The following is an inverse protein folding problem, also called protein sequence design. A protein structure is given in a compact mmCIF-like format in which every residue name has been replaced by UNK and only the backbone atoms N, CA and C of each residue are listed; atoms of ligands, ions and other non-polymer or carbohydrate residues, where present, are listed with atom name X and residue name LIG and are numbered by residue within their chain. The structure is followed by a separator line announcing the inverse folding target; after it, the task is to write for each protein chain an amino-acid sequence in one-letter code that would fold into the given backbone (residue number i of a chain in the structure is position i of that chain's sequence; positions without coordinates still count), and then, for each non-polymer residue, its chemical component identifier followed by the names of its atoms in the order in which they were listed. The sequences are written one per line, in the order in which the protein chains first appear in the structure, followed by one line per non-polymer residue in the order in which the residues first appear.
data_IF_236199805476
#
_entry.id   IF_236199805476
#
_cell.length_a   1.000
_cell.length_b   1.000
_cell.length_c   1.000
_cell.angle_alpha   90.00
_cell.angle_beta   90.00
_cell.angle_gamma   90.00
#
_symmetry.space_group_name_H-M   'P 1'
#
loop_
_entity.id
_entity.type
_entity.pdbx_description
1 polymer ?
#
# COMPACT_ATOMS: atom_id res chain seq x y z
N UNK A 1 2.52 18.74 26.03
CA UNK A 1 1.69 19.31 25.50
C UNK A 1 1.54 18.81 23.48
N UNK A 2 0.93 18.73 23.03
CA UNK A 2 0.51 18.14 21.87
C UNK A 2 0.96 18.80 21.10
N UNK A 3 1.78 18.72 19.94
CA UNK A 3 2.39 19.17 19.59
C UNK A 3 1.20 19.78 17.84
N UNK A 4 1.34 20.85 17.15
CA UNK A 4 0.65 21.03 16.31
C UNK A 4 1.07 20.61 15.11
N UNK A 5 0.29 19.64 14.53
CA UNK A 5 0.27 19.28 13.14
C UNK A 5 0.38 19.97 11.53
N UNK A 6 1.71 20.09 10.98
CA UNK A 6 1.77 21.22 9.55
C UNK A 6 1.46 20.29 8.77
N UNK A 7 1.19 19.13 8.90
CA UNK A 7 0.56 18.45 7.61
C UNK A 7 1.12 17.07 7.48
N UNK A 8 0.63 16.01 6.34
CA UNK A 8 0.72 14.93 6.42
C UNK A 8 1.48 14.72 4.72
N UNK A 9 2.10 13.80 4.77
CA UNK A 9 2.86 13.28 3.19
C UNK A 9 2.35 12.21 3.19
N UNK A 10 1.70 11.33 2.59
CA UNK A 10 1.82 9.94 2.14
C UNK A 10 2.56 9.71 1.03
N UNK A 11 3.47 8.60 0.99
CA UNK A 11 4.64 8.02 0.29
C UNK A 11 4.21 6.42 0.08
N UNK A 12 4.94 5.95 -1.03
CA UNK A 12 4.96 4.82 -1.14
C UNK A 12 6.52 4.06 -1.40
N UNK A 13 7.25 3.45 -0.39
CA UNK A 13 8.25 2.99 -0.62
C UNK A 13 8.96 1.99 -0.50
N UNK A 14 10.21 1.34 -1.07
CA UNK A 14 10.55 0.07 -1.10
C UNK A 14 11.05 -0.39 0.26
N UNK A 15 10.59 -1.84 1.07
CA UNK A 15 11.18 -1.24 2.82
C UNK A 15 12.63 -1.80 2.55
N UNK A 16 13.33 -1.26 3.02
CA UNK A 16 14.48 -1.42 3.54
C UNK A 16 15.48 -0.51 2.37
N UNK A 17 14.86 0.04 1.56
CA UNK A 17 15.61 0.54 0.12
C UNK A 17 15.14 2.19 0.02
N UNK A 18 14.78 2.93 0.88
CA UNK A 18 14.50 4.19 1.44
C UNK A 18 15.71 5.10 1.05
N UNK A 19 15.75 6.44 0.04
CA UNK A 19 16.53 7.06 -0.30
C UNK A 19 16.06 8.00 -0.34
N UNK A 20 16.90 9.44 -0.34
CA UNK A 20 16.84 11.06 -0.57
C UNK A 20 16.38 11.02 -1.82
N UNK A 21 16.52 10.14 -2.86
CA UNK A 21 15.77 10.27 -4.24
C UNK A 21 14.66 10.34 -4.60
N UNK A 22 14.01 10.74 -5.65
CA UNK A 22 12.17 11.35 -6.01
C UNK A 22 11.90 9.92 -6.05
N UNK A 23 10.55 9.44 -5.06
CA UNK A 23 9.87 10.47 -4.54
C UNK A 23 9.69 10.91 -3.05
N UNK A 24 10.78 10.79 -2.43
CA UNK A 24 10.76 10.64 -1.00
C UNK A 24 11.49 12.13 -0.67
N UNK A 25 12.58 12.48 -1.56
CA UNK A 25 13.33 13.52 -1.24
C UNK A 25 12.35 15.10 -1.54
N UNK A 26 11.75 15.38 -2.60
CA UNK A 26 10.74 16.49 -2.71
C UNK A 26 9.95 16.37 -2.24
N UNK A 27 9.28 15.27 -1.57
CA UNK A 27 7.92 15.37 -0.82
C UNK A 27 8.27 15.74 0.56
N UNK A 28 8.96 15.12 1.32
CA UNK A 28 9.70 15.68 2.65
C UNK A 28 10.21 17.06 2.63
N UNK A 29 11.21 17.33 1.50
CA UNK A 29 11.99 18.43 1.43
C UNK A 29 10.77 19.62 1.48
N UNK A 30 9.64 19.91 0.94
CA UNK A 30 8.35 20.73 0.58
C UNK A 30 7.96 20.83 2.16
N UNK A 31 8.02 19.56 2.62
CA UNK A 31 7.66 20.07 4.73
C UNK A 31 8.52 20.23 5.27
N UNK A 32 9.91 20.74 4.97
CA UNK A 32 11.19 20.49 5.79
C UNK A 32 11.47 20.01 6.89
N UNK A 33 11.26 18.58 6.48
CA UNK A 33 11.48 16.94 7.40
C UNK A 33 13.02 16.78 6.72
N UNK A 34 13.53 16.40 7.95
CA UNK A 34 15.07 16.23 7.18
C UNK A 34 14.88 14.39 6.83
N UNK A 35 15.01 14.17 5.45
CA UNK A 35 15.06 13.43 4.25
C UNK A 35 15.96 12.06 5.13
N UNK A 36 16.99 12.52 5.41
CA UNK A 36 17.54 11.09 5.84
C UNK A 36 17.39 10.51 7.00
N UNK A 37 17.47 11.13 8.02
CA UNK A 37 16.74 10.44 8.98
C UNK A 37 15.66 9.69 9.14
N UNK A 38 14.97 10.10 8.15
CA UNK A 38 13.35 9.22 7.88
C UNK A 38 13.56 8.08 7.10
N UNK A 39 14.98 8.06 6.02
CA UNK A 39 15.65 7.18 5.27
C UNK A 39 15.89 6.12 6.15
N UNK A 40 16.42 6.40 7.17
CA UNK A 40 17.87 5.72 8.08
C UNK A 40 16.46 4.94 9.11
N UNK A 41 15.23 5.38 9.67
CA UNK A 41 14.45 5.33 10.45
C UNK A 41 13.53 4.25 10.11
N UNK A 42 13.01 4.74 8.47
CA UNK A 42 12.40 4.07 7.76
C UNK A 42 12.83 2.12 7.48
N UNK A 43 13.87 2.57 7.16
CA UNK A 43 14.85 1.25 6.68
C UNK A 43 15.09 0.17 7.59
N UNK A 44 15.68 0.72 8.54
CA UNK A 44 15.42 0.24 10.05
C UNK A 44 14.18 -0.65 10.64
N UNK A 45 12.97 -0.02 10.31
CA UNK A 45 11.66 -0.75 10.74
C UNK A 45 11.36 -1.75 9.60
N UNK A 46 11.61 -1.57 8.46
CA UNK A 46 11.50 -2.52 7.27
C UNK A 46 12.57 -3.32 6.65
N UNK A 47 13.26 -3.62 7.58
CA UNK A 47 14.56 -4.66 7.22
C UNK A 47 13.79 -6.38 7.11
N UNK A 48 12.84 -6.77 7.36
CA UNK A 48 11.54 -7.74 7.68
C UNK A 48 11.03 -7.78 6.21
N UNK A 49 10.94 -6.57 5.84
CA UNK A 49 10.18 -6.58 4.79
C UNK A 49 10.57 -6.03 3.21
N UNK A 50 12.34 -6.37 3.04
CA UNK A 50 13.19 -5.67 1.74
C UNK A 50 12.01 -6.09 0.78
N UNK A 51 12.23 -5.38 -0.36
CA UNK A 51 11.81 -5.46 -1.80
C UNK A 51 10.05 -5.35 -2.28
N UNK A 52 9.40 -5.11 -1.14
CA UNK A 52 8.19 -4.83 -0.75
C UNK A 52 8.02 -3.32 -0.96
N UNK A 53 7.21 -2.87 -1.76
CA UNK A 53 6.24 -1.61 -1.28
C UNK A 53 5.56 -1.64 -0.58
N UNK A 54 6.01 -0.19 0.55
CA UNK A 54 4.97 -0.24 1.67
C UNK A 54 4.30 1.11 1.53
N UNK A 55 3.22 1.66 1.85
CA UNK A 55 2.53 2.95 2.10
C UNK A 55 2.41 3.26 3.47
N UNK A 56 3.48 4.51 3.36
CA UNK A 56 3.64 5.56 4.45
C UNK A 56 3.28 6.77 4.83
N UNK A 57 2.57 6.81 5.72
CA UNK A 57 1.95 7.73 6.42
C UNK A 57 2.54 8.83 7.36
N UNK A 58 3.22 9.80 6.78
CA UNK A 58 4.00 10.40 7.92
C UNK A 58 3.24 11.88 8.03
N UNK A 59 2.99 12.26 9.45
CA UNK A 59 3.21 13.29 10.48
C UNK A 59 3.89 14.59 10.25
N UNK A 60 3.79 15.63 9.97
CA UNK A 60 4.79 16.78 10.34
C UNK A 60 4.30 17.40 10.93
N UNK A 61 4.82 18.02 11.81
CA UNK A 61 4.75 18.67 13.16
C UNK A 61 5.55 19.93 13.08
N UNK A 62 4.79 21.06 13.40
CA UNK A 62 5.11 22.59 13.50
C UNK A 62 6.75 23.02 14.02
N UNK A 63 7.15 22.34 14.71
CA UNK A 63 8.68 22.01 15.13
C UNK A 63 9.61 21.11 14.11
N UNK A 64 8.99 20.79 13.05
CA UNK A 64 9.80 20.16 11.71
C UNK A 64 10.20 18.80 12.41
N UNK A 65 9.73 17.96 13.79
CA UNK A 65 9.31 16.65 13.99
C UNK A 65 8.64 16.07 12.96
N UNK A 66 8.73 14.86 12.95
CA UNK A 66 7.52 13.77 12.14
C UNK A 66 7.98 12.12 12.78
N UNK A 67 6.49 12.42 12.99
CA UNK A 67 6.24 10.76 13.27
C UNK A 67 5.30 9.88 11.88
N UNK A 68 5.59 8.63 11.87
CA UNK A 68 5.22 7.63 10.36
C UNK A 68 4.58 6.31 10.93
N UNK A 69 3.79 6.08 9.82
CA UNK A 69 3.31 5.06 10.17
C UNK A 69 3.63 4.06 9.15
N UNK A 70 3.59 3.08 8.90
CA UNK A 70 3.75 1.67 7.76
C UNK A 70 3.05 1.47 7.86
N UNK A 71 1.99 1.28 6.80
CA UNK A 71 1.06 0.22 6.40
C UNK A 71 1.32 -1.38 5.33
N UNK A 72 0.38 -1.70 5.47
CA UNK A 72 0.70 -3.08 4.55
C UNK A 72 0.76 -2.59 3.44
N UNK A 73 1.50 -3.90 2.16
CA UNK A 73 1.50 -3.11 0.95
C UNK A 73 0.18 -3.01 0.40
N UNK A 74 0.40 -2.74 -0.93
CA UNK A 74 -1.17 -2.27 -1.42
C UNK A 74 -1.67 -2.77 -2.20
N UNK A 75 -2.97 -2.91 -1.54
CA UNK A 75 -3.51 -3.96 -2.44
C UNK A 75 -3.38 -4.39 -3.91
N UNK A 76 -3.29 -3.27 -5.02
CA UNK A 76 -2.81 -3.76 -5.77
C UNK A 76 -1.88 -4.20 -6.63
N UNK A 77 -0.70 -3.22 -5.90
CA UNK A 77 0.46 -4.46 -5.99
C UNK A 77 0.39 -5.76 -5.80
N UNK A 78 -0.99 -6.36 -4.62
CA UNK A 78 -0.37 -7.77 -3.75
C UNK A 78 -1.19 -8.64 -5.16
N UNK A 79 -2.11 -7.87 -5.69
CA UNK A 79 -3.03 -8.36 -7.15
C UNK A 79 -2.24 -8.37 -8.30
N UNK A 80 -1.40 -7.79 -8.51
CA UNK A 80 -0.30 -7.79 -9.88
C UNK A 80 0.58 -9.36 -9.30
N UNK A 81 1.18 -9.11 -8.24
CA UNK A 81 1.85 -10.18 -8.06
C UNK A 81 1.34 -11.36 -8.20
N UNK A 82 -0.10 -11.78 -7.37
CA UNK A 82 -0.71 -13.13 -7.41
C UNK A 82 -0.86 -13.17 -8.83
N UNK A 83 -1.30 -12.54 -9.94
CA UNK A 83 -1.85 -12.24 -11.21
C UNK A 83 -0.68 -12.32 -12.32
N UNK A 84 0.75 -12.48 -11.54
CA UNK A 84 1.44 -12.65 -12.42
C UNK A 84 2.06 -11.47 -13.27
N UNK A 85 1.71 -10.31 -13.10
CA UNK A 85 1.59 -8.85 -14.26
C UNK A 85 2.26 -7.96 -13.51
N UNK A 86 2.87 -7.07 -15.02
CA UNK A 86 3.78 -6.18 -13.81
C UNK A 86 3.02 -4.71 -14.21
N UNK A 87 1.90 -4.87 -14.51
CA UNK A 87 1.31 -3.09 -15.35
C UNK A 87 -0.57 -3.59 -15.27
N UNK A 88 -1.39 -2.92 -14.32
CA UNK A 88 -2.64 -2.72 -14.63
C UNK A 88 -2.94 -2.41 -16.07
N UNK A 89 -4.35 -2.94 -16.17
CA UNK A 89 -5.06 -2.45 -17.73
C UNK A 89 -5.00 -0.84 -17.60
N UNK A 90 -4.94 -0.48 -18.65
CA UNK A 90 -5.35 1.17 -18.90
C UNK A 90 -6.60 1.41 -19.29
N UNK A 91 -7.74 -0.12 -19.85
CA UNK A 91 -9.07 0.26 -20.19
C UNK A 91 -9.31 -0.95 -19.48
N UNK A 92 -9.81 -1.14 -18.09
CA UNK A 92 -10.07 -1.94 -17.21
C UNK A 92 -11.53 -2.58 -17.56
N UNK A 93 -12.35 -1.78 -17.61
CA UNK A 93 -13.62 -2.05 -18.20
C UNK A 93 -13.59 -2.57 -19.64
N UNK A 94 -12.80 -2.79 -20.25
CA UNK A 94 -12.72 -3.18 -21.92
C UNK A 94 -11.56 -4.01 -21.85
N UNK A 95 -10.23 -3.76 -21.16
CA UNK A 95 -9.03 -5.17 -21.80
C UNK A 95 -8.77 -5.87 -20.10
N UNK A 96 -9.22 -6.96 -20.03
CA UNK A 96 -8.84 -7.28 -19.10
C UNK A 96 -7.14 -8.22 -18.82
N UNK A 97 -6.35 -7.62 -17.88
CA UNK A 97 -4.80 -8.40 -18.41
C UNK A 97 -4.05 -9.52 -17.38
N UNK A 98 -5.31 -9.81 -16.24
CA UNK A 98 -4.51 -10.72 -15.23
C UNK A 98 -6.23 -12.09 -14.92
N UNK A 99 -5.47 -12.76 -14.27
CA UNK A 99 -6.98 -13.37 -13.52
C UNK A 99 -5.81 -13.84 -12.12
N UNK A 100 -7.14 -14.04 -11.08
CA UNK A 100 -6.65 -14.42 -9.59
C UNK A 100 -7.49 -15.19 -9.15
N UNK A 101 -7.67 -16.24 -8.11
CA UNK A 101 -8.66 -16.97 -7.39
C UNK A 101 -9.10 -16.27 -6.31
N UNK A 102 -10.03 -17.02 -6.11
CA UNK A 102 -11.16 -16.30 -4.24
C UNK A 102 -9.81 -16.57 -3.62
N UNK A 103 -9.01 -17.78 -3.43
CA UNK A 103 -8.13 -18.50 -2.53
C UNK A 103 -7.10 -16.78 -2.84
N UNK A 104 -6.85 -16.75 -3.84
CA UNK A 104 -5.79 -15.48 -3.41
C UNK A 104 -5.67 -14.36 -2.99
N UNK A 105 -7.55 -13.68 -3.46
CA UNK A 105 -8.22 -12.63 -3.02
C UNK A 105 -8.13 -12.91 -1.04
N UNK A 106 -8.64 -13.86 -0.86
CA UNK A 106 -8.37 -14.07 0.83
C UNK A 106 -7.35 -14.38 1.70
N UNK A 107 -6.46 -14.76 0.45
CA UNK A 107 -5.01 -14.46 1.75
C UNK A 107 -4.65 -12.64 1.44
N UNK A 108 -4.73 -12.31 0.17
CA UNK A 108 -4.55 -10.39 0.64
C UNK A 108 -5.62 -10.20 1.32
N UNK A 109 -6.33 -10.10 1.38
CA UNK A 109 -7.83 -9.73 2.29
C UNK A 109 -6.94 -10.02 3.89
N UNK A 110 -6.65 -10.88 4.66
CA UNK A 110 -6.23 -11.54 5.41
C UNK A 110 -5.06 -10.48 5.83
N UNK A 111 -4.23 -10.52 5.26
CA UNK A 111 -3.07 -9.52 4.97
C UNK A 111 -3.01 -8.21 5.46
N UNK A 112 -3.98 -8.10 4.40
CA UNK A 112 -4.59 -6.47 4.76
C UNK A 112 -5.70 -6.08 6.16
N UNK A 113 -6.40 -6.46 6.63
CA UNK A 113 -7.32 -6.48 7.77
C UNK A 113 -7.12 -5.59 8.35
N UNK A 114 -5.93 -4.88 8.95
CA UNK A 114 -5.17 -4.60 9.95
C UNK A 114 -5.54 -3.09 9.27
N UNK A 115 -5.45 -2.74 8.22
CA UNK A 115 -5.23 -1.46 7.48
C UNK A 115 -6.89 -1.15 7.23
N UNK A 116 -8.18 -2.63 6.45
CA UNK A 116 -9.50 -2.16 6.11
C UNK A 116 -10.54 -1.53 7.04
N UNK A 117 -10.92 -0.98 6.43
CA UNK A 117 -11.77 -0.72 7.13
C UNK A 117 -13.78 -1.39 7.30
N UNK A 118 -13.22 -3.16 7.64
CA UNK A 118 -14.35 -3.74 7.83
C UNK A 118 -14.16 -4.30 9.13
N UNK A 119 -15.41 -5.51 9.16
CA UNK A 119 -15.05 -5.93 10.52
C UNK A 119 -15.09 -7.62 9.76
N UNK A 120 -15.42 -8.07 9.02
CA UNK A 120 -15.67 -9.68 8.40
C UNK A 120 -14.55 -9.51 7.57
N UNK A 121 -13.78 -10.97 7.41
CA UNK A 121 -13.02 -11.54 5.82
C UNK A 121 -14.11 -11.35 4.76
N UNK A 122 -15.11 -11.77 4.73
CA UNK A 122 -16.10 -11.78 3.34
C UNK A 122 -16.36 -9.97 2.90
N UNK A 123 -15.98 -8.80 3.80
CA UNK A 123 -16.06 -7.80 3.67
C UNK A 123 -14.59 -7.25 2.41
N UNK A 124 -13.68 -7.59 3.22
CA UNK A 124 -12.43 -7.58 3.27
C UNK A 124 -11.90 -8.30 1.65
N UNK A 125 -12.45 -9.27 1.39
CA UNK A 125 -12.40 -9.92 -0.14
C UNK A 125 -13.06 -9.32 -1.15
N UNK A 126 -14.32 -9.12 -0.75
CA UNK A 126 -15.18 -8.08 -1.83
C UNK A 126 -14.47 -6.51 -1.79
N UNK A 127 -13.69 -6.00 -1.19
CA UNK A 127 -13.01 -4.63 -1.22
C UNK A 127 -11.70 -5.19 -1.85
N UNK A 128 -11.01 -6.14 -1.85
CA UNK A 128 -9.78 -6.56 -2.35
C UNK A 128 -10.49 -6.98 -4.23
N UNK A 129 -11.51 -7.65 -3.90
CA UNK A 129 -12.17 -8.24 -5.20
C UNK A 129 -12.48 -6.85 -6.13
N UNK A 130 -12.86 -5.69 -5.27
CA UNK A 130 -13.56 -4.31 -6.12
C UNK A 130 -12.00 -3.73 -7.08
N UNK A 131 -10.88 -3.70 -5.89
CA UNK A 131 -9.55 -3.07 -6.55
C UNK A 131 -8.93 -4.16 -8.04
N UNK A 132 -8.65 -5.30 -7.82
CA UNK A 132 -8.76 -6.20 -8.93
C UNK A 132 -9.59 -5.94 -10.30
N UNK A 133 -10.67 -5.40 -9.81
CA UNK A 133 -11.57 -4.93 -11.05
C UNK A 133 -10.93 -3.36 -11.67
N UNK A 134 -11.16 -2.88 -11.14
CA UNK A 134 -10.21 -1.70 -11.33
C UNK A 134 -8.77 -1.30 -11.86
N UNK A 135 -7.90 -2.82 -11.73
CA UNK A 135 -7.03 -3.21 -12.18
C UNK A 135 -6.85 -3.80 -13.85
N UNK A 136 -8.07 -4.18 -14.16
CA UNK A 136 -8.29 -4.98 -15.05
C UNK A 136 -7.91 -6.51 -14.78
N UNK A 137 -8.25 -6.56 -13.85
CA UNK A 137 -7.76 -8.34 -13.13
C UNK A 137 -9.26 -9.04 -12.71
N UNK A 138 -9.78 -9.88 -13.55
CA UNK A 138 -10.75 -11.09 -12.67
C UNK A 138 -10.21 -11.90 -12.15
N UNK A 139 -11.30 -12.24 -11.08
CA UNK A 139 -11.63 -12.68 -9.78
C UNK A 139 -12.50 -14.74 -10.74
N UNK A 140 -11.90 -15.58 -10.95
CA UNK A 140 -12.09 -16.87 -11.27
C UNK A 140 -12.82 -17.55 -9.83
N UNK A 141 -14.11 -17.98 -10.41
CA UNK A 141 -14.71 -18.82 -9.58
C UNK A 141 -15.93 -18.25 -9.18
N UNK A 142 -17.05 -18.60 -7.99
CA UNK A 142 -17.73 -18.35 -7.52
C UNK A 142 -17.32 -17.66 -5.97
N UNK A 143 -17.94 -16.62 -5.81
CA UNK A 143 -17.48 -16.37 -4.35
C UNK A 143 -17.75 -17.01 -3.59
N UNK A 144 -17.46 -16.60 -2.22
CA UNK A 144 -17.45 -17.99 -0.79
C UNK A 144 -19.42 -17.64 -0.37
N UNK A 145 -19.87 -16.33 -0.16
CA UNK A 145 -20.97 -16.12 -0.10
C UNK A 145 -21.79 -16.07 -1.03
N UNK A 146 -21.70 -16.77 -2.17
CA UNK A 146 -22.65 -16.59 -3.16
C UNK A 146 -22.72 -18.29 -3.07
N UNK A 147 -24.04 -18.57 -2.59
CA UNK A 147 -24.37 -20.46 -2.51
C UNK A 147 -25.19 -20.60 -3.67
#
# INVERSE_FOLDING_TARGET
MAKEISGYVKLQCKGGQANPAPPIGPALGSKGVNIMEFCKQFNARTQEKMGKVLPVLITVYSDKSFEFVIKTPPASIQLMEAAKIQKGSKESNRSKVGKVTWEQVEAIAKDKMPDLNCFTLDSAMKMVAGTARSLGVTVEGKAPWEN
#
